data_IF_938467605211
#
_entry.id   IF_938467605211
#
_cell.length_a   1.000
_cell.length_b   1.000
_cell.length_c   1.000
_cell.angle_alpha   90.00
_cell.angle_beta   90.00
_cell.angle_gamma   90.00
#
_symmetry.space_group_name_H-M   'P 1'
#
loop_
_entity.id
_entity.type
_entity.pdbx_description
1 polymer ?
#
# COMPACT_ATOMS: atom_id res chain seq x y z
N UNK A 1 1.55 -9.72 40.15
CA UNK A 1 2.04 -9.95 38.32
C UNK A 1 1.03 -10.32 37.99
N UNK A 2 0.57 -8.78 37.00
CA UNK A 2 -0.78 -8.74 36.13
C UNK A 2 0.03 -9.09 34.41
N UNK A 3 -0.91 -9.22 33.79
CA UNK A 3 -1.11 -10.22 32.29
C UNK A 3 -1.94 -9.40 31.85
N UNK A 4 -1.51 -8.41 30.71
CA UNK A 4 -2.44 -7.71 29.83
C UNK A 4 -2.57 -8.52 28.24
N UNK A 5 -2.89 -9.45 27.47
CA UNK A 5 -3.48 -9.54 26.35
C UNK A 5 -4.35 -9.47 25.95
N UNK A 6 -3.88 -8.77 24.64
CA UNK A 6 -4.55 -8.03 23.72
C UNK A 6 -4.36 -9.56 22.34
N UNK A 7 -5.31 -10.17 22.56
CA UNK A 7 -5.72 -10.67 21.30
C UNK A 7 -6.35 -10.03 20.31
N UNK A 8 -5.87 -10.07 19.02
CA UNK A 8 -6.01 -8.91 17.81
C UNK A 8 -6.14 -7.91 17.93
N UNK A 9 -4.91 -7.16 16.97
CA UNK A 9 -4.95 -5.78 17.09
C UNK A 9 -6.01 -5.45 15.79
N UNK A 10 -6.89 -4.53 16.07
CA UNK A 10 -7.87 -4.28 14.76
C UNK A 10 -7.35 -3.35 13.99
N UNK A 11 -7.76 -2.84 12.89
CA UNK A 11 -7.54 -2.12 11.92
C UNK A 11 -6.48 -2.19 11.69
N UNK A 12 -5.73 -3.47 11.09
CA UNK A 12 -4.30 -3.66 10.56
C UNK A 12 -4.77 -4.56 9.34
N UNK A 13 -3.79 -4.77 8.64
CA UNK A 13 -3.92 -6.10 7.38
C UNK A 13 -3.30 -7.10 8.61
N UNK A 14 -3.49 -8.51 8.11
CA UNK A 14 -3.19 -9.46 8.90
C UNK A 14 -3.76 -9.73 10.44
N UNK A 15 -2.82 -10.69 10.90
CA UNK A 15 -3.30 -10.85 12.49
C UNK A 15 -1.95 -10.37 13.76
N UNK A 16 -2.30 -9.71 14.51
CA UNK A 16 -1.40 -9.73 15.63
C UNK A 16 -1.75 -9.48 16.99
N UNK A 17 -0.70 -9.70 17.83
CA UNK A 17 -1.24 -9.63 19.51
C UNK A 17 -0.37 -8.72 19.96
N UNK A 18 -0.55 -8.25 21.22
CA UNK A 18 0.12 -7.57 22.44
C UNK A 18 0.36 -8.40 23.53
N UNK A 19 1.25 -8.79 23.73
CA UNK A 19 1.15 -9.38 25.24
C UNK A 19 2.15 -8.61 26.36
N UNK A 20 1.56 -7.49 27.39
CA UNK A 20 2.34 -7.22 28.60
C UNK A 20 2.60 -7.89 30.04
N UNK A 21 3.24 -8.04 30.35
CA UNK A 21 3.56 -8.15 31.60
C UNK A 21 4.03 -7.03 32.76
N UNK A 22 3.25 -6.52 33.62
CA UNK A 22 3.79 -5.50 34.76
C UNK A 22 3.99 -6.72 36.26
N UNK A 23 5.35 -6.06 36.77
CA UNK A 23 5.66 -6.40 38.21
C UNK A 23 5.74 -5.15 38.65
N UNK A 24 4.77 -5.01 40.11
CA UNK A 24 5.05 -4.37 41.13
C UNK A 24 4.62 -2.94 40.19
N UNK A 25 3.88 -2.32 39.56
CA UNK A 25 3.60 -1.76 38.93
C UNK A 25 4.58 -1.20 38.05
N UNK A 26 5.21 -1.89 37.57
CA UNK A 26 6.46 -1.46 36.46
C UNK A 26 6.30 -2.15 35.30
N UNK A 27 6.46 -1.47 34.39
CA UNK A 27 6.46 -2.45 32.43
C UNK A 27 7.98 -3.77 33.07
N UNK A 28 7.47 -4.84 32.67
CA UNK A 28 8.58 -5.76 32.81
C UNK A 28 8.77 -6.13 31.38
N UNK A 29 8.03 -6.87 30.59
CA UNK A 29 8.03 -7.30 29.35
C UNK A 29 6.49 -6.56 28.33
N UNK A 30 7.49 -6.33 26.90
CA UNK A 30 6.40 -6.31 26.03
C UNK A 30 6.29 -7.32 24.68
N UNK A 31 5.64 -7.85 24.08
CA UNK A 31 5.72 -9.30 23.17
C UNK A 31 4.65 -8.79 21.95
N UNK A 32 4.66 -8.78 21.10
CA UNK A 32 4.22 -8.12 19.69
C UNK A 32 4.52 -9.83 18.60
N UNK A 33 3.21 -10.76 18.90
CA UNK A 33 3.23 -11.61 18.38
C UNK A 33 2.38 -11.67 16.90
N UNK A 34 3.03 -12.07 15.76
CA UNK A 34 2.09 -12.41 14.65
C UNK A 34 1.66 -14.01 14.61
N UNK A 35 0.58 -14.29 14.73
CA UNK A 35 -0.05 -15.74 14.87
C UNK A 35 0.05 -16.45 13.49
N UNK A 36 0.44 -15.66 12.56
CA UNK A 36 -0.30 -16.00 11.16
C UNK A 36 1.09 -17.30 10.73
N UNK A 37 0.58 -18.32 10.62
CA UNK A 37 1.54 -19.39 9.69
C UNK A 37 2.21 -18.81 8.52
N UNK A 38 3.55 -19.09 8.48
CA UNK A 38 4.20 -18.68 7.13
C UNK A 38 3.41 -19.97 5.97
N UNK A 39 3.18 -18.40 4.92
CA UNK A 39 2.24 -19.07 3.73
C UNK A 39 3.74 -19.73 2.50
N UNK A 40 5.27 -19.43 2.74
CA UNK A 40 5.75 -20.14 1.78
C UNK A 40 5.67 -19.94 0.87
N UNK A 41 5.75 -18.48 0.19
CA UNK A 41 5.67 -17.83 -1.26
C UNK A 41 6.86 -18.46 -1.96
N UNK A 42 7.86 -17.84 -1.57
CA UNK A 42 9.29 -18.36 -1.72
C UNK A 42 9.82 -19.75 -2.06
N UNK A 43 9.23 -20.59 -1.26
CA UNK A 43 9.13 -22.29 -1.99
C UNK A 43 7.76 -22.62 -2.85
N UNK A 44 7.20 -22.05 -2.51
CA UNK A 44 6.01 -22.27 -3.64
C UNK A 44 6.11 -21.76 -5.13
N UNK A 45 7.12 -20.98 -5.55
CA UNK A 45 7.97 -20.22 -6.83
C UNK A 45 8.96 -21.30 -7.36
N UNK A 46 9.39 -21.78 -6.29
CA UNK A 46 9.87 -22.88 -6.79
C UNK A 46 9.82 -23.58 -8.07
N UNK A 47 10.60 -23.67 -9.30
CA UNK A 47 10.81 -24.60 -10.68
C UNK A 47 9.11 -24.17 -11.01
N UNK A 48 8.61 -23.14 -11.27
CA UNK A 48 7.60 -22.41 -11.44
C UNK A 48 8.35 -21.86 -13.00
N UNK A 49 6.86 -21.46 -14.04
CA UNK A 49 7.45 -21.03 -15.00
C UNK A 49 7.42 -19.11 -14.92
N UNK A 50 7.97 -18.54 -15.23
CA UNK A 50 8.14 -17.09 -14.79
C UNK A 50 6.60 -16.31 -15.01
N UNK A 51 5.60 -17.11 -15.93
CA UNK A 51 4.50 -16.72 -15.93
C UNK A 51 3.66 -16.68 -14.85
N UNK A 52 3.57 -18.43 -14.54
CA UNK A 52 3.23 -18.16 -13.03
C UNK A 52 3.65 -18.50 -11.54
N UNK A 53 4.79 -17.30 -11.66
CA UNK A 53 5.41 -16.71 -10.64
C UNK A 53 4.49 -15.50 -10.41
N UNK A 54 4.05 -14.36 -11.55
CA UNK A 54 3.71 -13.37 -11.69
C UNK A 54 2.21 -13.59 -11.52
N UNK A 55 1.48 -14.73 -11.62
CA UNK A 55 0.01 -15.14 -11.15
C UNK A 55 0.04 -15.68 -9.49
N UNK A 56 1.34 -16.12 -8.81
CA UNK A 56 1.09 -16.47 -7.71
C UNK A 56 2.05 -15.36 -6.82
N UNK A 57 2.96 -14.44 -6.84
CA UNK A 57 3.37 -13.46 -5.82
C UNK A 57 2.15 -12.38 -5.73
N UNK A 58 1.55 -11.86 -6.37
CA UNK A 58 0.45 -10.51 -6.02
C UNK A 58 -0.85 -11.34 -5.02
N UNK A 59 -0.57 -12.59 -4.80
CA UNK A 59 -1.53 -13.07 -3.54
C UNK A 59 -1.00 -12.89 -1.87
N UNK A 60 0.71 -12.48 -2.06
CA UNK A 60 1.35 -11.99 -1.20
C UNK A 60 -0.04 -11.30 0.11
N UNK A 61 -0.29 -10.17 -0.78
CA UNK A 61 -0.93 -8.97 0.06
C UNK A 61 -2.27 -8.76 -1.07
N UNK A 62 -3.77 -8.53 -0.92
CA UNK A 62 -4.13 -8.07 -1.65
C UNK A 62 -4.41 -6.51 -1.74
N UNK A 63 -3.88 -5.57 -0.92
CA UNK A 63 -3.23 -4.25 -0.98
C UNK A 63 -2.19 -3.66 -1.65
N UNK A 64 -1.70 -4.42 -1.30
CA UNK A 64 0.20 -4.30 -2.47
C UNK A 64 0.32 -4.84 -3.15
N UNK A 65 -0.38 -5.45 -4.02
CA UNK A 65 -0.84 -6.28 -5.49
C UNK A 65 0.16 -6.56 -6.42
N UNK A 66 -0.10 -4.53 -6.84
CA UNK A 66 0.96 -4.48 -8.10
C UNK A 66 2.24 -4.18 -7.64
N UNK A 67 2.57 -4.23 -6.14
CA UNK A 67 3.79 -3.74 -5.61
C UNK A 67 4.64 -5.16 -6.03
N UNK A 68 3.99 -5.95 -5.40
CA UNK A 68 4.51 -7.80 -5.24
C UNK A 68 4.69 -8.05 -6.58
N UNK A 69 3.42 -7.91 -8.05
CA UNK A 69 3.72 -8.11 -9.48
C UNK A 69 4.77 -7.34 -9.97
N UNK A 70 5.24 -5.99 -9.61
CA UNK A 70 6.21 -5.22 -10.33
C UNK A 70 7.74 -5.47 -10.08
N UNK A 71 7.46 -5.69 -8.60
CA UNK A 71 8.73 -6.41 -7.93
C UNK A 71 9.46 -7.64 -9.08
N UNK A 72 8.47 -8.81 -9.29
CA UNK A 72 8.78 -9.79 -9.68
C UNK A 72 8.68 -9.47 -11.28
N UNK A 73 7.92 -8.68 -11.98
CA UNK A 73 8.60 -8.53 -13.08
C UNK A 73 9.88 -7.88 -13.33
N UNK A 74 10.39 -6.82 -12.59
CA UNK A 74 11.51 -6.10 -12.58
C UNK A 74 12.55 -7.63 -12.35
N UNK A 75 12.07 -8.08 -11.59
CA UNK A 75 13.38 -9.39 -11.15
C UNK A 75 13.89 -10.43 -12.44
N UNK A 76 12.21 -10.86 -13.15
CA UNK A 76 12.64 -12.10 -14.19
C UNK A 76 12.96 -10.93 -15.71
N UNK A 77 12.84 -9.98 -15.78
CA UNK A 77 13.13 -8.92 -16.61
C UNK A 77 14.37 -8.36 -16.39
N UNK A 78 15.31 -8.58 -15.44
CA UNK A 78 16.79 -8.16 -15.07
C UNK A 78 17.24 -9.80 -15.52
N UNK A 79 16.82 -10.92 -14.96
CA UNK A 79 16.94 -12.20 -15.35
C UNK A 79 17.30 -12.70 -17.01
N UNK A 80 15.87 -11.84 -17.49
CA UNK A 80 15.97 -12.20 -18.83
C UNK A 80 17.04 -11.08 -19.73
N UNK A 81 17.08 -10.32 -19.07
CA UNK A 81 17.95 -9.32 -19.82
C UNK A 81 17.06 -7.84 -20.97
N UNK A 82 15.78 -8.38 -20.43
CA UNK A 82 15.21 -7.85 -21.00
C UNK A 82 14.89 -5.96 -20.90
N UNK A 83 14.83 -5.19 -21.66
CA UNK A 83 15.22 -3.65 -21.51
C UNK A 83 13.46 -3.05 -21.68
N UNK A 84 13.15 -2.72 -20.99
CA UNK A 84 11.48 -2.50 -21.32
C UNK A 84 11.33 -0.99 -22.01
N UNK A 85 10.68 -0.36 -22.75
CA UNK A 85 10.46 1.07 -23.16
C UNK A 85 9.85 1.72 -22.05
N UNK A 86 10.40 3.27 -22.15
CA UNK A 86 9.86 4.15 -22.05
C UNK A 86 8.93 4.04 -21.31
N UNK A 87 7.90 3.92 -22.47
CA UNK A 87 6.20 4.18 -22.29
C UNK A 87 6.01 2.88 -21.27
N UNK A 88 6.33 1.67 -21.70
CA UNK A 88 5.85 0.78 -20.32
C UNK A 88 5.99 1.19 -19.01
N UNK A 89 7.95 1.70 -18.64
CA UNK A 89 7.86 2.33 -17.61
C UNK A 89 6.77 3.07 -16.74
N UNK A 90 6.75 4.17 -17.79
CA UNK A 90 5.87 5.41 -17.43
C UNK A 90 3.91 3.67 -16.88
N UNK A 91 3.82 3.70 -17.71
CA UNK A 91 2.21 3.24 -17.64
C UNK A 91 2.46 1.99 -15.97
N UNK A 92 3.79 1.74 -16.01
CA UNK A 92 3.75 0.43 -14.79
C UNK A 92 3.77 1.45 -13.55
N UNK A 93 4.26 3.10 -13.60
CA UNK A 93 4.62 3.81 -12.52
C UNK A 93 2.84 4.18 -12.83
N UNK A 94 2.05 4.44 -13.15
CA UNK A 94 0.94 5.02 -13.35
C UNK A 94 0.09 3.62 -12.57
N UNK A 95 0.11 2.53 -13.07
CA UNK A 95 -0.20 1.54 -12.11
C UNK A 95 -0.23 1.44 -10.69
N UNK A 96 1.38 1.96 -10.12
CA UNK A 96 1.85 2.13 -9.05
C UNK A 96 1.43 3.37 -7.92
N UNK A 97 1.12 4.09 -8.91
CA UNK A 97 0.50 5.32 -8.42
C UNK A 97 -1.17 5.39 -8.09
N UNK A 98 -1.55 4.31 -8.65
CA UNK A 98 -2.74 3.91 -8.26
C UNK A 98 -3.32 2.51 -6.80
N UNK A 99 -2.04 1.63 -7.00
CA UNK A 99 -1.97 1.25 -6.16
C UNK A 99 -1.87 2.13 -4.49
N UNK A 100 -0.71 2.95 -4.63
CA UNK A 100 -0.30 3.90 -3.75
C UNK A 100 -1.15 4.81 -2.96
N UNK A 101 -2.04 5.11 -3.98
CA UNK A 101 -3.22 6.28 -3.54
C UNK A 101 -4.43 5.52 -2.94
N UNK A 102 -5.00 4.41 -3.49
CA UNK A 102 -5.27 3.08 -2.76
C UNK A 102 -4.91 2.95 -1.47
N UNK A 103 -4.25 2.44 -1.12
CA UNK A 103 -3.49 1.88 -0.36
C UNK A 103 -3.24 3.34 1.10
N UNK A 104 -2.88 4.03 0.59
CA UNK A 104 -2.23 5.26 1.81
C UNK A 104 -3.88 5.79 1.67
N UNK A 105 -4.82 5.59 0.79
CA UNK A 105 -6.20 6.40 1.50
C UNK A 105 -6.43 5.25 2.37
N UNK A 106 -6.75 4.02 1.91
CA UNK A 106 -7.09 3.15 3.12
C UNK A 106 -6.78 2.99 4.52
N UNK A 107 -5.35 3.23 4.44
CA UNK A 107 -4.48 3.26 5.78
C UNK A 107 -4.89 4.65 6.86
N UNK A 108 -4.66 5.88 5.67
CA UNK A 108 -4.76 7.00 6.64
C UNK A 108 -6.23 7.33 7.18
N UNK A 109 -7.60 6.82 6.17
CA UNK A 109 -8.91 7.73 6.57
C UNK A 109 -9.45 6.24 7.18
N UNK A 110 -9.23 5.40 6.89
CA UNK A 110 -9.64 4.05 7.74
C UNK A 110 -9.24 3.55 8.57
N UNK A 111 -8.09 3.58 8.33
CA UNK A 111 -7.16 2.78 9.49
C UNK A 111 -6.35 3.49 11.15
N UNK A 112 -5.77 4.62 10.51
CA UNK A 112 -5.21 5.66 11.70
C UNK A 112 -6.00 6.79 12.19
N UNK A 113 -6.66 7.46 10.94
CA UNK A 113 -7.10 8.76 11.46
C UNK A 113 -8.34 8.58 12.43
N UNK A 114 -8.92 7.43 12.64
CA UNK A 114 -9.60 7.48 14.03
C UNK A 114 -9.29 7.49 15.28
N UNK A 115 -7.72 6.61 15.57
CA UNK A 115 -7.13 6.65 16.38
C UNK A 115 -6.85 8.46 17.14
N UNK A 116 -6.70 8.81 16.15
CA UNK A 116 -5.78 10.32 16.12
C UNK A 116 -6.87 11.10 16.31
N UNK A 117 -8.41 11.22 16.03
CA UNK A 117 -8.90 11.67 16.16
C UNK A 117 -10.06 11.73 17.76
N UNK A 118 -9.84 10.19 18.21
CA UNK A 118 -10.61 9.83 19.45
C UNK A 118 -11.77 8.61 18.75
N UNK A 119 -12.06 8.17 17.79
CA UNK A 119 -12.98 7.49 17.08
C UNK A 119 -12.72 6.13 17.30
N UNK A 120 -13.53 5.06 17.21
CA UNK A 120 -13.67 3.44 17.24
C UNK A 120 -13.50 3.42 16.06
N UNK A 121 -13.81 4.10 14.74
CA UNK A 121 -14.01 3.22 13.72
C UNK A 121 -13.87 4.75 12.82
N UNK A 122 -13.45 4.59 11.12
CA UNK A 122 -14.36 5.61 10.35
C UNK A 122 -15.54 5.79 10.09
N UNK A 123 -16.21 4.93 10.65
CA UNK A 123 -17.77 5.13 9.80
C UNK A 123 -18.16 5.92 11.84
N UNK A 124 -18.45 5.73 12.29
CA UNK A 124 -18.41 6.66 13.77
C UNK A 124 -17.65 8.18 13.11
N UNK A 125 -16.82 8.21 12.65
CA UNK A 125 -16.14 9.79 12.55
C UNK A 125 -17.30 10.51 11.77
N UNK A 126 -17.96 10.13 10.85
CA UNK A 126 -18.88 10.52 9.61
C UNK A 126 -19.94 11.31 9.92
N UNK A 127 -20.14 11.35 11.54
CA UNK A 127 -20.78 12.18 12.06
C UNK A 127 -20.47 13.49 12.92
N UNK A 128 -19.21 13.63 12.59
CA UNK A 128 -18.47 15.25 12.75
C UNK A 128 -17.18 15.35 11.55
N UNK A 129 -17.36 14.69 10.99
CA UNK A 129 -16.04 14.71 9.71
C UNK A 129 -16.71 13.94 8.63
N UNK A 130 -17.56 13.80 7.84
CA UNK A 130 -17.93 13.11 6.52
C UNK A 130 -17.57 13.95 5.40
N UNK A 131 -17.07 15.01 5.32
CA UNK A 131 -16.33 15.55 4.33
C UNK A 131 -14.96 14.49 4.27
N UNK A 132 -14.22 14.26 4.81
CA UNK A 132 -12.82 13.81 5.34
C UNK A 132 -12.69 12.27 5.45
N UNK A 133 -13.72 12.00 5.32
CA UNK A 133 -14.24 10.39 5.29
C UNK A 133 -14.36 9.86 3.84
N UNK A 134 -15.45 10.94 3.05
CA UNK A 134 -15.53 10.89 1.93
C UNK A 134 -14.47 11.05 0.74
N UNK A 135 -13.66 12.03 1.06
CA UNK A 135 -12.57 12.50 0.53
C UNK A 135 -11.84 11.54 0.55
N UNK A 136 -11.38 11.15 1.73
CA UNK A 136 -10.70 8.90 1.38
C UNK A 136 -11.21 8.73 0.91
N UNK A 137 -12.26 7.92 1.14
CA UNK A 137 -13.33 7.03 0.06
C UNK A 137 -13.15 7.25 -1.66
N UNK A 138 -12.79 9.02 -1.82
CA UNK A 138 -13.10 9.12 -3.49
C UNK A 138 -11.59 9.04 -3.99
N UNK A 139 -10.68 9.30 -3.01
CA UNK A 139 -9.13 9.14 -3.52
C UNK A 139 -8.98 7.77 -3.25
N UNK A 140 -9.44 6.82 -2.52
CA UNK A 140 -9.21 5.12 -2.41
C UNK A 140 -9.83 4.76 -4.26
N UNK A 141 -11.20 5.54 -4.43
CA UNK A 141 -11.95 4.86 -5.45
C UNK A 141 -10.98 5.28 -6.86
N UNK A 142 -10.24 6.70 -6.61
CA UNK A 142 -9.20 6.77 -7.79
C UNK A 142 -8.75 5.65 -7.72
N UNK A 143 -7.48 5.48 -6.86
CA UNK A 143 -6.49 4.35 -6.75
C UNK A 143 -7.14 3.01 -7.28
N UNK A 144 -8.16 2.97 -7.02
CA UNK A 144 -8.58 1.18 -7.80
C UNK A 144 -9.34 1.80 -8.96
N UNK A 145 -9.51 2.75 -9.54
CA UNK A 145 -9.86 3.23 -11.08
C UNK A 145 -8.51 3.17 -12.01
N UNK A 146 -7.41 3.37 -11.29
CA UNK A 146 -6.23 3.46 -12.16
C UNK A 146 -5.32 1.83 -12.05
N UNK A 147 -5.43 0.89 -11.46
CA UNK A 147 -5.37 -0.23 -11.02
C UNK A 147 -6.45 -1.03 -12.17
N UNK A 148 -7.45 -1.05 -12.22
CA UNK A 148 -8.47 -1.33 -12.96
C UNK A 148 -8.42 -0.89 -14.36
N UNK A 149 -7.75 0.33 -14.53
CA UNK A 149 -7.65 0.80 -16.41
C UNK A 149 -6.63 -0.36 -16.50
N UNK A 150 -5.12 0.08 -15.83
CA UNK A 150 -4.34 -0.66 -16.03
C UNK A 150 -3.98 -1.48 -15.67
N UNK A 151 -4.56 -2.39 -15.11
CA UNK A 151 -4.27 -4.23 -14.67
C UNK A 151 -5.42 -4.92 -15.17
N UNK A 152 -6.45 -4.33 -15.42
CA UNK A 152 -7.77 -5.21 -15.74
C UNK A 152 -8.81 -5.49 -14.62
N UNK A 153 -8.18 -4.90 -13.45
CA UNK A 153 -8.87 -5.54 -12.30
C UNK A 153 -8.34 -4.55 -10.90
N UNK A 154 -9.10 -4.26 -10.17
CA UNK A 154 -8.60 -3.59 -9.06
C UNK A 154 -7.66 -4.72 -7.99
N UNK A 155 -7.62 -5.87 -7.86
CA UNK A 155 -7.17 -6.96 -7.30
C UNK A 155 -6.45 -7.42 -7.87
N UNK A 156 -5.45 -7.83 -7.98
CA UNK A 156 -4.40 -8.84 -8.41
C UNK A 156 -4.59 -9.33 -10.13
N UNK A 157 -4.74 -7.88 -10.81
CA UNK A 157 -4.92 -7.61 -12.47
C UNK A 157 -3.75 -8.25 -12.55
N UNK A 158 -3.55 -8.71 -14.39
CA UNK A 158 -3.43 -9.31 -14.64
C UNK A 158 -2.38 -9.19 -16.04
N UNK A 159 -2.62 -7.63 -16.18
CA UNK A 159 -2.30 -7.02 -17.93
C UNK A 159 -0.83 -6.67 -17.96
N UNK A 160 0.07 -6.37 -16.79
CA UNK A 160 1.17 -5.91 -16.58
C UNK A 160 2.32 -7.30 -16.99
N UNK A 161 2.88 -7.55 -17.83
CA UNK A 161 3.54 -8.75 -18.07
C UNK A 161 5.36 -8.30 -18.55
N UNK A 162 5.49 -9.45 -18.68
CA UNK A 162 7.13 -9.64 -18.92
C UNK A 162 6.86 -8.84 -20.00
N UNK A 163 8.40 -7.88 -20.59
CA UNK A 163 8.50 -6.48 -21.53
C UNK A 163 7.10 -5.71 -21.30
N UNK A 164 6.35 -5.57 -21.14
CA UNK A 164 5.08 -4.55 -21.64
C UNK A 164 3.56 -5.22 -20.82
N UNK A 165 2.87 -4.85 -21.49
CA UNK A 165 1.31 -5.01 -21.26
C UNK A 165 0.33 -5.98 -22.30
N UNK A 166 -0.68 -7.03 -21.61
CA UNK A 166 -1.69 -7.27 -22.28
C UNK A 166 -2.69 -6.39 -23.52
N UNK A 167 -2.55 -5.31 -22.85
CA UNK A 167 -3.32 -4.28 -23.54
C UNK A 167 -2.81 -2.98 -23.19
N UNK A 168 -2.50 -1.93 -23.77
CA UNK A 168 -1.99 -0.59 -23.42
C UNK A 168 -3.36 -0.05 -23.50
N UNK A 169 -3.25 1.58 -22.82
CA UNK A 169 -4.73 2.42 -22.92
C UNK A 169 -4.21 3.25 -23.78
N UNK A 170 -6.02 3.63 -24.64
CA UNK A 170 -5.54 4.70 -25.17
C UNK A 170 -5.33 5.51 -25.01
N UNK A 171 -5.21 6.88 -26.22
CA UNK A 171 -5.45 7.98 -25.39
C UNK A 171 -6.59 8.87 -24.82
N UNK A 172 -7.61 8.36 -25.25
CA UNK A 172 -9.20 8.72 -24.63
C UNK A 172 -9.00 8.19 -23.01
N UNK A 173 -9.04 7.10 -22.83
CA UNK A 173 -8.40 6.96 -21.32
C UNK A 173 -7.79 7.51 -20.44
N UNK A 174 -6.54 8.00 -21.25
CA UNK A 174 -5.64 8.34 -20.52
C UNK A 174 -6.19 9.73 -20.26
N UNK A 175 -6.73 10.32 -21.34
CA UNK A 175 -7.47 11.45 -21.27
C UNK A 175 -8.30 11.56 -19.83
N UNK A 176 -9.00 10.40 -19.94
CA UNK A 176 -10.32 10.55 -18.72
C UNK A 176 -9.35 10.59 -17.30
N UNK A 177 -8.25 10.16 -17.39
CA UNK A 177 -7.49 9.51 -15.96
C UNK A 177 -7.10 10.64 -16.03
N UNK A 178 -6.26 11.48 -16.84
CA UNK A 178 -5.90 12.41 -16.76
C UNK A 178 -7.13 13.86 -16.00
N UNK A 179 -8.34 14.07 -16.43
CA UNK A 179 -9.39 14.80 -15.89
C UNK A 179 -9.30 14.51 -14.57
N UNK A 180 -9.90 13.20 -14.14
CA UNK A 180 -10.39 12.81 -12.93
C UNK A 180 -9.46 13.15 -11.92
N UNK A 181 -7.63 12.90 -11.99
CA UNK A 181 -6.65 13.40 -11.22
C UNK A 181 -6.85 14.82 -11.02
N UNK A 182 -7.24 15.40 -12.01
CA UNK A 182 -7.18 17.10 -11.99
C UNK A 182 -8.68 17.63 -11.07
N UNK A 183 -9.57 17.02 -11.51
CA UNK A 183 -10.56 17.33 -10.44
C UNK A 183 -10.74 16.36 -8.84
N UNK A 184 -9.81 15.42 -8.71
CA UNK A 184 -9.82 14.93 -7.71
C UNK A 184 -8.58 16.30 -6.66
N UNK A 185 -7.37 16.60 -7.13
CA UNK A 185 -6.37 17.22 -6.61
C UNK A 185 -6.83 18.28 -5.63
N UNK A 186 -7.73 18.70 -5.99
CA UNK A 186 -7.88 20.05 -4.89
C UNK A 186 -8.71 19.33 -3.70
N UNK A 187 -9.18 18.00 -3.53
CA UNK A 187 -9.72 17.36 -2.37
C UNK A 187 -8.21 16.81 -1.41
N UNK A 188 -7.65 16.29 -2.48
CA UNK A 188 -6.27 15.34 -1.95
C UNK A 188 -5.57 16.75 -0.70
N UNK A 189 -5.34 17.94 -2.10
CA UNK A 189 -4.85 18.90 -1.13
C UNK A 189 -5.36 19.38 0.30
N UNK A 190 -6.49 19.70 0.10
CA UNK A 190 -7.38 19.86 1.24
C UNK A 190 -7.39 18.79 2.44
N UNK A 191 -7.87 17.45 2.13
CA UNK A 191 -7.26 16.47 3.02
C UNK A 191 -5.88 16.33 3.71
N UNK A 192 -4.80 16.61 2.83
CA UNK A 192 -3.42 16.78 3.17
C UNK A 192 -3.29 18.16 4.39
N UNK A 193 -3.86 18.65 3.88
CA UNK A 193 -3.67 20.32 5.01
C UNK A 193 -4.36 20.40 6.47
N UNK A 194 -5.35 18.96 6.30
CA UNK A 194 -6.41 18.94 7.23
C UNK A 194 -5.63 17.64 8.17
N UNK A 195 -5.14 17.00 7.80
CA UNK A 195 -4.20 15.76 8.07
C UNK A 195 -2.58 15.94 8.30
N UNK A 196 -2.27 17.03 7.64
CA UNK A 196 -0.68 17.34 8.25
C UNK A 196 -0.02 17.62 9.80
N UNK A 197 -1.12 18.25 10.23
CA UNK A 197 -0.99 18.58 11.41
C UNK A 197 -1.66 17.48 12.83
N UNK A 198 -1.78 16.67 12.30
CA UNK A 198 -2.19 15.27 13.26
C UNK A 198 -1.15 15.25 14.23
N UNK A 199 -1.32 15.29 15.78
CA UNK A 199 -0.32 15.20 16.25
C UNK A 199 0.31 14.02 16.75
N UNK A 200 1.24 13.40 16.46
CA UNK A 200 1.89 12.25 16.79
C UNK A 200 2.38 11.71 18.48
N UNK A 201 2.27 11.22 18.87
CA UNK A 201 2.97 10.59 20.31
C UNK A 201 4.32 10.63 20.23
N UNK A 202 5.44 11.50 20.87
CA UNK A 202 6.57 11.18 20.64
C UNK A 202 7.38 10.23 21.65
N UNK A 203 6.33 9.35 22.53
CA UNK A 203 6.54 8.57 23.17
C UNK A 203 7.49 7.11 22.89
N UNK A 204 8.94 7.33 23.05
CA UNK A 204 9.59 6.04 22.73
C UNK A 204 10.31 6.27 21.40
N UNK A 205 10.54 7.31 20.95
CA UNK A 205 11.39 7.75 19.59
C UNK A 205 12.45 7.42 20.35
N UNK A 206 13.34 6.45 19.55
CA UNK A 206 14.69 5.67 19.59
C UNK A 206 15.15 6.72 18.32
N UNK A 207 16.74 6.08 18.09
CA UNK A 207 17.14 6.68 16.92
C UNK A 207 16.68 5.43 15.71
N UNK A 208 15.32 5.79 14.85
CA UNK A 208 15.05 4.62 14.08
C UNK A 208 16.10 4.79 12.80
N UNK A 209 16.40 3.45 12.19
CA UNK A 209 17.36 3.23 10.91
C UNK A 209 16.54 3.43 10.23
N UNK A 210 15.98 4.74 9.48
CA UNK A 210 15.43 4.79 8.17
C UNK A 210 15.97 4.36 6.85
N UNK A 211 15.27 2.95 6.08
CA UNK A 211 16.20 2.70 5.14
C UNK A 211 15.35 2.99 4.22
N UNK A 212 15.62 3.70 3.31
CA UNK A 212 15.27 3.93 1.83
C UNK A 212 16.47 3.37 0.71
N UNK A 213 15.18 3.40 -0.87
CA UNK A 213 16.12 3.08 -1.44
C UNK A 213 16.50 4.59 -2.21
N UNK A 214 17.69 4.67 -2.82
CA UNK A 214 18.07 5.72 -3.49
C UNK A 214 17.28 5.93 -4.48
N UNK A 215 16.49 6.75 -5.15
CA UNK A 215 16.13 6.57 -6.57
C UNK A 215 17.03 6.28 -7.63
N UNK A 216 16.49 6.30 -9.10
CA UNK A 216 17.58 5.88 -9.83
C UNK A 216 17.90 7.53 -10.31
N UNK A 217 16.87 8.49 -10.30
CA UNK A 217 16.81 9.31 -11.10
C UNK A 217 16.85 10.55 -9.35
N UNK A 218 17.29 12.31 -9.40
CA UNK A 218 17.25 13.40 -8.09
C UNK A 218 15.76 13.46 -8.35
N UNK A 219 14.29 12.63 -8.39
CA UNK A 219 13.14 12.43 -8.60
C UNK A 219 12.77 11.44 -7.32
N UNK A 220 11.28 11.77 -6.62
CA UNK A 220 11.04 10.90 -5.97
C UNK A 220 10.54 9.33 -7.00
N UNK A 221 11.03 8.47 -6.45
CA UNK A 221 10.68 7.61 -7.64
C UNK A 221 10.44 6.21 -6.59
N UNK A 222 9.67 5.35 -6.97
CA UNK A 222 8.95 4.45 -6.66
C UNK A 222 9.84 3.20 -6.13
N UNK A 223 11.20 3.24 -6.66
CA UNK A 223 12.15 2.16 -6.19
C UNK A 223 13.39 3.31 -6.85
N UNK A 224 14.86 2.74 -5.87
CA UNK A 224 15.82 2.73 -6.29
C UNK A 224 17.01 2.13 -6.87
N UNK A 225 17.84 2.37 -7.31
CA UNK A 225 19.13 2.14 -7.77
C UNK A 225 19.91 1.38 -6.10
N UNK A 226 20.22 -0.10 -6.17
CA UNK A 226 21.36 -0.65 -5.20
C UNK A 226 22.66 0.19 -5.76
#
# INVERSE_FOLDING_TARGET
MKNIKLNFITRVEGHGNIFIEIYKNRLKNIKFEIPEGPRLFETLVLDKEPQEVLNIVPRICAICNVSHRYAALRALEKIGNIKIPKEVKLLRDLAHCGEMLESHALHLFLLALPDFLGYPDAISMTEKYPDLVQIGLRIKKFGNFLMEKTLGRIIHGENMIIGGFGRYLNEEELSVIKKEAEELLPEAIKAWEITRNLHYATLGEESMLFVCLKPPTDEYGFWGTK
#
